data_IF_496719711069
#
_entry.id   IF_496719711069
#
_cell.length_a   1.000
_cell.length_b   1.000
_cell.length_c   1.000
_cell.angle_alpha   90.00
_cell.angle_beta   90.00
_cell.angle_gamma   90.00
#
_symmetry.space_group_name_H-M   'P 1'
#
loop_
_entity.id
_entity.type
_entity.pdbx_description
1 polymer ?
#
# COMPACT_ATOMS: atom_id res chain seq x y z
N UNK A 1 22.01 -7.81 2.40
CA UNK A 1 22.46 -6.59 2.29
C UNK A 1 24.27 -6.82 1.76
N UNK A 2 24.70 -7.62 1.57
CA UNK A 2 26.42 -7.20 1.48
C UNK A 2 26.55 -6.76 0.17
N UNK A 3 25.34 -7.98 -1.07
CA UNK A 3 25.20 -8.02 -2.51
C UNK A 3 25.48 -6.49 -3.45
N UNK A 4 24.93 -5.49 -2.41
CA UNK A 4 25.01 -4.34 -3.01
C UNK A 4 26.17 -3.37 -3.26
N UNK A 5 26.81 -3.63 -1.43
CA UNK A 5 28.04 -3.06 -1.39
C UNK A 5 29.70 -3.69 -2.06
N UNK A 6 28.86 -5.00 -2.96
CA UNK A 6 30.05 -5.84 -3.52
C UNK A 6 29.87 -5.07 -5.07
N UNK A 7 29.05 -4.33 -5.77
CA UNK A 7 28.97 -3.42 -6.96
C UNK A 7 30.23 -2.69 -6.87
N UNK A 8 30.84 -2.71 -7.66
CA UNK A 8 32.15 -1.79 -7.43
C UNK A 8 31.70 -0.66 -8.52
N UNK A 9 31.01 -0.87 -9.50
CA UNK A 9 30.73 0.65 -10.37
C UNK A 9 29.31 1.22 -9.81
N UNK A 10 29.42 2.61 -9.50
CA UNK A 10 28.36 3.51 -8.76
C UNK A 10 27.91 3.61 -10.14
N UNK A 11 27.89 4.07 -11.15
CA UNK A 11 26.95 4.17 -12.47
C UNK A 11 26.08 2.89 -12.29
N UNK A 12 26.48 1.14 -12.20
CA UNK A 12 25.46 0.25 -12.25
C UNK A 12 24.47 0.49 -10.99
N UNK A 13 25.15 0.76 -9.87
CA UNK A 13 24.50 0.78 -8.66
C UNK A 13 23.28 1.84 -8.72
N UNK A 14 23.84 3.12 -9.49
CA UNK A 14 22.46 4.32 -9.34
C UNK A 14 21.49 3.49 -10.44
N UNK A 15 21.82 3.14 -11.15
CA UNK A 15 21.02 2.35 -12.13
C UNK A 15 19.67 1.15 -11.92
N UNK A 16 20.61 0.47 -11.07
CA UNK A 16 19.77 -0.32 -9.88
C UNK A 16 18.80 0.52 -8.78
N UNK A 17 19.04 1.82 -8.51
CA UNK A 17 18.64 2.55 -7.07
C UNK A 17 17.32 3.12 -7.94
N UNK A 18 17.75 3.49 -9.44
CA UNK A 18 16.32 3.74 -10.03
C UNK A 18 15.60 3.22 -10.44
N UNK A 19 15.49 1.83 -10.60
CA UNK A 19 14.38 0.57 -10.80
C UNK A 19 13.53 0.23 -9.79
N UNK A 20 14.43 0.44 -8.87
CA UNK A 20 13.79 0.53 -7.03
C UNK A 20 12.67 1.25 -6.66
N UNK A 21 11.48 0.89 -6.00
CA UNK A 21 10.64 1.75 -5.88
C UNK A 21 11.18 2.48 -4.46
N UNK A 22 10.64 3.66 -4.05
CA UNK A 22 11.05 4.38 -3.04
C UNK A 22 11.09 4.44 -1.71
N UNK A 23 10.28 3.54 -1.34
CA UNK A 23 10.06 3.03 0.33
C UNK A 23 11.47 1.81 0.33
N UNK A 24 11.50 1.08 -0.80
CA UNK A 24 12.66 0.03 -0.42
C UNK A 24 14.17 0.44 -0.74
N UNK A 25 14.77 1.80 -1.62
CA UNK A 25 15.39 2.63 -1.44
C UNK A 25 16.00 2.86 -0.09
N UNK A 26 14.58 3.53 0.35
CA UNK A 26 14.78 4.10 1.74
C UNK A 26 15.41 3.04 2.99
N UNK A 27 14.66 1.85 3.08
CA UNK A 27 15.40 0.67 4.00
C UNK A 27 16.67 0.43 3.59
N UNK A 28 16.69 0.42 2.49
CA UNK A 28 18.43 -0.01 1.84
C UNK A 28 19.35 0.93 2.39
N UNK A 29 18.73 1.91 2.26
CA UNK A 29 19.83 3.30 2.62
C UNK A 29 20.05 2.96 3.89
N UNK A 30 18.92 3.40 4.61
CA UNK A 30 18.38 3.83 6.23
C UNK A 30 20.15 3.58 7.19
N UNK A 31 20.55 1.79 7.06
CA UNK A 31 21.45 1.47 7.44
C UNK A 31 22.52 1.35 7.02
N UNK A 32 22.86 2.06 5.81
CA UNK A 32 23.72 1.40 5.01
C UNK A 32 24.71 3.03 4.27
N UNK A 33 25.59 3.59 5.87
CA UNK A 33 26.09 5.06 5.04
C UNK A 33 27.24 5.30 3.92
N UNK A 34 27.98 3.66 3.50
CA UNK A 34 28.68 3.28 2.26
C UNK A 34 27.95 3.23 1.49
N UNK A 35 26.09 2.84 1.49
CA UNK A 35 25.22 3.26 0.57
C UNK A 35 24.80 4.39 0.07
N UNK A 36 24.78 5.15 0.88
CA UNK A 36 24.06 6.50 1.06
C UNK A 36 25.52 7.56 -0.20
N UNK A 37 26.69 7.20 0.52
CA UNK A 37 27.99 7.83 -0.19
C UNK A 37 28.23 7.69 -1.40
N UNK A 38 27.57 6.21 -1.91
CA UNK A 38 27.80 5.81 -3.27
C UNK A 38 27.05 5.88 -4.37
N UNK A 39 25.51 6.04 -3.75
CA UNK A 39 24.40 6.22 -4.44
C UNK A 39 24.16 7.89 -4.52
N UNK A 40 24.91 8.60 -3.61
CA UNK A 40 24.85 10.32 -3.69
C UNK A 40 23.19 10.71 -3.21
N UNK A 41 22.66 9.90 -2.84
CA UNK A 41 21.55 9.55 -2.06
C UNK A 41 21.96 10.61 -0.26
N UNK A 42 21.44 12.12 -0.51
CA UNK A 42 22.03 12.73 0.83
C UNK A 42 20.77 12.78 1.54
N UNK A 43 21.06 13.52 3.10
CA UNK A 43 20.60 13.05 4.17
C UNK A 43 18.84 14.10 3.90
N UNK A 44 19.09 15.20 2.66
CA UNK A 44 18.24 16.15 2.12
C UNK A 44 16.98 15.19 1.37
N UNK A 45 17.65 14.70 0.15
CA UNK A 45 16.75 13.59 -0.52
C UNK A 45 15.86 12.41 0.27
N UNK A 46 16.62 12.20 1.79
CA UNK A 46 16.18 11.36 2.47
C UNK A 46 14.61 12.13 3.11
N UNK A 47 15.04 13.20 3.58
CA UNK A 47 14.05 13.91 4.01
C UNK A 47 12.76 14.29 3.00
N UNK A 48 13.48 14.77 1.69
CA UNK A 48 12.31 14.84 0.58
C UNK A 48 11.13 13.40 0.33
N UNK A 49 11.98 12.42 0.18
CA UNK A 49 11.41 11.06 0.52
C UNK A 49 10.52 10.65 2.06
N UNK A 50 10.72 11.28 2.82
CA UNK A 50 9.92 10.99 3.79
C UNK A 50 8.63 11.97 3.84
N UNK A 51 8.52 13.29 2.95
CA UNK A 51 8.03 14.46 2.86
C UNK A 51 7.32 15.30 4.00
N UNK A 52 8.00 14.80 5.37
CA UNK A 52 7.38 15.48 6.67
C UNK A 52 8.68 16.29 7.00
N UNK A 53 8.61 17.35 7.78
CA UNK A 53 9.36 18.33 8.83
C UNK A 53 8.22 18.54 10.25
N UNK A 54 9.03 18.73 11.18
CA UNK A 54 8.71 18.85 12.65
C UNK A 54 9.12 19.81 13.36
N UNK A 55 8.54 20.88 13.68
CA UNK A 55 9.03 22.04 14.14
C UNK A 55 8.42 22.08 16.10
N UNK A 56 8.97 22.22 16.96
CA UNK A 56 8.96 22.58 18.54
C UNK A 56 9.88 21.33 19.14
N UNK A 57 8.84 20.27 20.00
CA UNK A 57 10.24 20.10 20.92
C UNK A 57 10.25 18.81 20.76
N UNK A 58 11.76 17.91 20.80
CA UNK A 58 11.79 16.55 20.87
C UNK A 58 10.94 15.77 21.67
N UNK A 59 10.40 16.47 22.87
CA UNK A 59 10.05 15.72 24.39
C UNK A 59 9.17 17.01 24.75
N UNK A 60 8.10 17.32 24.30
CA UNK A 60 7.54 18.13 24.59
C UNK A 60 5.98 18.72 23.39
N UNK A 61 5.37 19.72 22.90
CA UNK A 61 4.48 19.84 22.28
C UNK A 61 4.94 20.46 20.89
N UNK A 62 4.79 20.54 19.77
CA UNK A 62 4.93 20.33 18.23
C UNK A 62 4.14 19.89 17.87
N UNK A 63 4.35 20.43 16.42
CA UNK A 63 3.96 19.62 14.82
C UNK A 63 4.23 19.33 13.83
N UNK A 64 3.55 18.37 12.70
CA UNK A 64 4.26 18.25 11.79
C UNK A 64 3.15 18.80 10.61
N UNK A 65 4.25 18.87 9.45
CA UNK A 65 3.77 19.52 8.40
C UNK A 65 4.37 18.35 7.53
N UNK A 66 4.15 18.50 6.06
CA UNK A 66 4.12 17.97 4.44
C UNK A 66 5.04 18.98 4.25
N UNK A 67 6.23 18.72 3.49
CA UNK A 67 7.17 19.16 3.17
C UNK A 67 7.00 20.24 1.62
N UNK A 68 6.36 19.53 0.87
CA UNK A 68 6.37 20.06 -0.28
C UNK A 68 5.18 21.08 0.02
N UNK A 69 3.94 21.01 0.61
CA UNK A 69 2.79 21.73 0.68
C UNK A 69 2.90 22.89 1.81
N UNK A 70 3.84 22.16 3.29
CA UNK A 70 3.24 22.95 4.14
C UNK A 70 2.19 22.88 4.75
N UNK A 71 1.30 21.60 4.29
CA UNK A 71 0.47 21.92 5.32
C UNK A 71 0.60 20.70 6.70
N UNK A 72 -0.31 21.57 7.64
CA UNK A 72 -0.34 20.84 8.93
C UNK A 72 -0.54 19.29 9.08
N UNK A 73 0.19 18.53 9.37
CA UNK A 73 -0.45 17.04 9.18
C UNK A 73 -0.69 16.80 11.12
N UNK A 74 -0.09 17.25 12.03
CA UNK A 74 -1.06 16.82 13.32
C UNK A 74 0.33 17.61 14.05
N UNK A 75 -0.88 18.10 15.09
CA UNK A 75 -0.36 19.01 16.24
C UNK A 75 -0.59 18.06 17.75
N UNK A 76 0.77 18.23 18.67
CA UNK A 76 0.33 17.50 19.76
C UNK A 76 1.93 17.34 20.90
N UNK A 77 1.74 16.68 21.38
CA UNK A 77 2.69 16.15 22.02
C UNK A 77 3.77 14.97 21.48
N UNK A 78 5.08 14.79 21.67
CA UNK A 78 6.06 14.47 21.14
C UNK A 78 7.15 13.43 21.85
N UNK A 79 7.23 12.58 21.87
CA UNK A 79 8.59 11.83 22.77
C UNK A 79 9.47 11.29 21.92
N UNK A 80 11.22 11.82 21.49
CA UNK A 80 11.90 11.41 21.15
C UNK A 80 11.31 11.59 19.39
N UNK A 81 10.55 13.14 19.43
CA UNK A 81 9.88 13.00 17.88
C UNK A 81 8.87 12.06 17.26
N UNK A 82 8.56 11.08 18.18
CA UNK A 82 7.44 10.34 17.68
C UNK A 82 6.21 11.33 18.18
N UNK A 83 4.66 10.62 18.09
CA UNK A 83 3.71 11.25 18.21
C UNK A 83 3.38 10.99 20.00
N UNK A 84 3.30 11.01 20.90
CA UNK A 84 3.09 10.63 22.13
C UNK A 84 1.83 11.46 22.99
N UNK A 85 1.49 11.15 23.94
CA UNK A 85 0.17 11.78 24.59
C UNK A 85 -0.82 12.66 23.65
N UNK A 86 -1.26 13.40 24.02
CA UNK A 86 -2.62 13.83 23.51
C UNK A 86 -2.42 14.40 22.36
N UNK A 87 -3.05 14.85 21.21
CA UNK A 87 -2.29 15.45 19.76
C UNK A 87 -3.86 15.14 18.34
N UNK A 88 -3.75 15.93 17.19
CA UNK A 88 -4.53 16.34 16.33
C UNK A 88 -4.18 16.06 15.13
N UNK A 89 -4.60 14.81 14.63
CA UNK A 89 -4.07 14.63 12.96
C UNK A 89 -5.15 15.44 12.33
N UNK A 90 -4.23 15.89 11.19
CA UNK A 90 -5.39 16.42 10.54
C UNK A 90 -5.33 15.99 8.87
N UNK A 91 -6.34 15.94 8.26
CA UNK A 91 -6.35 15.70 6.31
C UNK A 91 -5.77 16.87 5.76
N UNK A 92 -5.71 16.47 4.52
CA UNK A 92 -4.91 17.31 3.46
C UNK A 92 -6.27 18.83 3.19
N UNK A 93 -7.19 18.82 4.03
CA UNK A 93 -7.87 20.15 3.38
C UNK A 93 -7.45 21.02 4.71
N UNK A 94 -7.16 20.44 6.11
CA UNK A 94 -6.85 20.99 7.55
C UNK A 94 -7.86 20.91 8.59
N UNK A 95 -8.64 19.47 7.62
CA UNK A 95 -9.92 18.94 8.12
C UNK A 95 -9.50 18.29 9.73
N UNK A 96 -9.96 18.11 10.62
CA UNK A 96 -9.44 17.08 11.55
C UNK A 96 -9.81 15.69 11.01
N UNK A 97 -8.59 14.86 11.12
CA UNK A 97 -8.90 13.41 10.64
C UNK A 97 -8.80 12.39 11.84
N UNK A 98 -8.36 13.01 13.31
CA UNK A 98 -8.23 12.12 14.50
C UNK A 98 -7.79 13.29 15.51
N UNK A 99 -8.19 13.02 16.64
CA UNK A 99 -8.17 13.25 18.05
C UNK A 99 -8.10 12.39 18.93
N UNK A 100 -6.91 12.50 20.00
CA UNK A 100 -7.14 11.36 20.66
C UNK A 100 -5.04 11.23 21.75
N UNK A 101 -5.53 10.23 22.32
CA UNK A 101 -3.87 9.45 22.70
C UNK A 101 -2.98 9.03 21.81
N UNK A 102 -1.66 9.38 21.67
CA UNK A 102 -0.73 8.73 20.89
C UNK A 102 0.41 7.69 22.13
N UNK A 103 0.75 6.43 21.91
CA UNK A 103 2.17 6.06 22.40
C UNK A 103 3.10 5.67 21.24
N UNK A 104 4.02 6.57 21.13
CA UNK A 104 5.14 6.43 20.18
C UNK A 104 4.43 6.09 18.08
N UNK A 105 3.68 7.19 18.60
CA UNK A 105 2.94 6.99 17.28
C UNK A 105 1.69 6.64 16.88
N UNK A 106 1.41 5.88 17.61
CA UNK A 106 0.35 4.53 17.46
C UNK A 106 -0.96 5.36 18.24
N UNK A 107 -2.17 5.32 17.47
CA UNK A 107 -3.36 5.49 18.33
C UNK A 107 -3.51 4.57 19.14
N UNK A 108 -3.77 5.03 20.97
CA UNK A 108 -4.44 4.56 21.89
C UNK A 108 -6.25 4.69 22.31
N UNK A 109 -6.42 5.75 22.47
CA UNK A 109 -7.74 6.60 22.06
C UNK A 109 -7.97 7.14 21.37
N UNK A 110 -9.49 7.99 20.93
CA UNK A 110 -9.30 9.02 20.68
C UNK A 110 -10.88 8.75 19.49
N UNK A 111 -10.90 9.80 18.74
CA UNK A 111 -11.89 9.70 17.73
C UNK A 111 -11.09 10.05 16.46
N UNK A 112 -11.64 9.52 15.18
CA UNK A 112 -11.84 9.82 13.70
C UNK A 112 -12.76 10.22 13.27
N UNK A 113 -12.26 10.82 12.26
CA UNK A 113 -13.60 11.37 11.58
C UNK A 113 -13.35 11.27 9.91
N UNK A 114 -14.42 11.48 9.08
CA UNK A 114 -13.74 11.71 7.82
C UNK A 114 -13.74 13.46 6.94
N UNK A 115 -13.68 13.38 5.85
CA UNK A 115 -13.55 14.76 5.32
C UNK A 115 -14.73 15.53 5.57
N UNK A 116 -16.02 15.16 5.50
CA UNK A 116 -17.03 15.83 5.77
C UNK A 116 -17.27 16.40 7.71
N UNK A 117 -16.26 16.06 8.68
CA UNK A 117 -16.30 16.11 9.58
C UNK A 117 -17.29 15.10 10.55
N UNK A 118 -18.07 13.79 9.31
CA UNK A 118 -18.55 13.03 10.45
C UNK A 118 -17.41 11.71 11.09
N UNK A 119 -18.26 11.46 12.12
CA UNK A 119 -17.21 10.11 12.92
C UNK A 119 -17.27 8.88 12.45
N UNK A 120 -16.01 8.32 12.27
CA UNK A 120 -16.17 7.17 11.25
C UNK A 120 -15.36 5.91 12.03
N UNK A 121 -14.59 6.41 13.26
CA UNK A 121 -13.68 5.23 14.26
C UNK A 121 -13.94 6.45 15.94
N UNK A 122 -14.20 5.63 16.33
CA UNK A 122 -13.79 5.60 18.07
C UNK A 122 -12.83 4.40 18.80
N UNK A 123 -11.94 5.09 19.40
CA UNK A 123 -11.12 3.71 19.82
C UNK A 123 -11.38 4.12 21.57
N UNK A 124 -11.34 2.58 22.54
CA UNK A 124 -11.28 2.88 23.78
C UNK A 124 -9.92 2.85 24.42
N UNK A 125 -9.04 2.76 25.08
CA UNK A 125 -8.50 3.23 26.05
C UNK A 125 -7.52 1.71 26.59
N UNK A 126 -8.94 0.23 26.49
CA UNK A 126 -8.93 -0.63 26.80
C UNK A 126 -8.64 -1.36 25.55
N UNK A 127 -8.61 -1.07 24.53
CA UNK A 127 -8.01 -1.69 22.57
C UNK A 127 -9.63 -1.68 22.15
N UNK A 128 -10.89 -1.67 22.75
CA UNK A 128 -12.15 -1.95 22.10
C UNK A 128 -12.14 -0.79 21.03
N UNK A 129 -13.04 -1.07 19.96
CA UNK A 129 -13.18 0.10 18.99
C UNK A 129 -14.28 -0.38 18.28
N UNK A 130 -14.99 0.92 17.86
CA UNK A 130 -15.77 0.84 16.62
C UNK A 130 -15.73 1.84 15.44
N UNK A 131 -15.86 1.23 13.97
CA UNK A 131 -15.87 2.24 12.67
C UNK A 131 -17.07 2.04 12.56
N UNK A 132 -17.52 3.46 11.63
CA UNK A 132 -19.17 3.58 11.44
C UNK A 132 -18.76 3.87 9.82
N UNK A 133 -20.29 3.87 8.84
CA UNK A 133 -20.25 4.04 7.72
C UNK A 133 -20.51 5.36 7.92
N UNK A 134 -20.80 6.44 6.68
CA UNK A 134 -21.28 7.78 6.54
C UNK A 134 -22.67 8.03 7.11
N UNK A 135 -23.47 6.87 6.94
CA UNK A 135 -24.67 6.91 7.87
C UNK A 135 -24.93 6.81 9.12
N UNK A 136 -23.69 6.57 9.90
CA UNK A 136 -23.57 6.31 11.64
C UNK A 136 -24.20 5.01 11.85
N UNK A 137 -24.12 4.29 10.77
CA UNK A 137 -24.45 2.75 11.61
C UNK A 137 -22.99 2.09 11.83
N UNK A 138 -23.17 1.17 12.03
CA UNK A 138 -21.42 0.39 12.91
C UNK A 138 -21.37 -0.43 11.94
N UNK A 139 -19.85 -0.09 11.28
CA UNK A 139 -18.90 -1.04 10.14
C UNK A 139 -18.49 -2.25 10.88
N UNK A 140 -18.10 -2.14 11.89
CA UNK A 140 -17.14 -2.85 13.10
C UNK A 140 -17.16 -2.91 14.40
N UNK A 141 -17.56 -3.77 15.03
CA UNK A 141 -17.05 -3.38 16.58
C UNK A 141 -16.11 -4.34 16.98
N UNK A 142 -15.13 -3.87 17.64
CA UNK A 142 -14.47 -5.35 18.61
C UNK A 142 -12.93 -4.48 19.24
N UNK A 143 -12.05 -5.51 18.98
CA UNK A 143 -10.89 -5.22 19.59
C UNK A 143 -9.83 -4.66 18.78
N UNK A 144 -8.94 -3.80 19.07
CA UNK A 144 -7.52 -3.29 18.63
C UNK A 144 -6.27 -3.91 18.90
N UNK A 145 -5.62 -3.82 18.27
CA UNK A 145 -4.06 -4.43 18.59
C UNK A 145 -3.20 -3.46 17.81
N UNK A 146 -2.29 -2.08 18.58
CA UNK A 146 -1.70 -1.45 17.39
C UNK A 146 -2.42 -1.18 16.14
N UNK A 147 -3.92 -0.61 16.40
CA UNK A 147 -4.33 0.20 15.55
C UNK A 147 -4.76 -0.59 14.26
N UNK A 148 -5.02 -2.08 14.57
CA UNK A 148 -5.54 -2.70 13.74
C UNK A 148 -6.63 -3.46 14.21
N UNK A 149 -7.44 -4.42 13.34
CA UNK A 149 -8.75 -5.21 13.86
C UNK A 149 -8.06 -6.06 14.68
N UNK A 150 -8.70 -7.10 15.59
CA UNK A 150 -8.09 -7.91 16.23
C UNK A 150 -8.96 -9.03 16.62
N UNK A 151 -9.91 -8.72 17.19
CA UNK A 151 -10.85 -9.72 17.88
C UNK A 151 -12.35 -8.86 17.03
N UNK A 152 -13.44 -9.02 16.70
CA UNK A 152 -14.30 -8.33 16.87
C UNK A 152 -15.20 -9.02 14.88
N UNK A 153 -16.46 -8.16 15.05
CA UNK A 153 -17.42 -8.50 14.12
C UNK A 153 -17.54 -7.22 13.28
N UNK A 154 -17.90 -7.33 12.04
CA UNK A 154 -18.39 -6.62 10.24
C UNK A 154 -19.27 -6.29 10.30
N UNK A 155 -20.35 -5.86 10.06
CA UNK A 155 -21.49 -5.20 9.87
C UNK A 155 -21.78 -4.56 8.63
N UNK A 156 -23.16 -4.88 7.35
CA UNK A 156 -23.08 -4.10 6.61
C UNK A 156 -23.96 -3.12 6.82
N UNK A 157 -24.55 -2.12 6.67
CA UNK A 157 -25.28 -0.59 6.16
C UNK A 157 -26.58 -1.41 7.27
N UNK A 158 -26.84 -2.49 7.06
CA UNK A 158 -28.19 -3.21 7.26
C UNK A 158 -28.25 -3.59 8.53
N UNK A 159 -26.38 -3.61 9.42
CA UNK A 159 -26.66 -4.05 10.60
C UNK A 159 -26.58 -5.28 10.57
N UNK A 160 -25.96 -6.18 9.25
CA UNK A 160 -26.55 -7.95 9.38
C UNK A 160 -24.71 -7.80 9.59
N UNK A 161 -24.26 -9.04 10.24
CA UNK A 161 -22.68 -9.50 10.49
C UNK A 161 -22.69 -9.89 9.34
N UNK A 162 -20.99 -9.15 8.40
CA UNK A 162 -20.95 -10.41 6.95
C UNK A 162 -19.45 -10.45 7.08
N UNK A 163 -18.33 -10.56 8.40
CA UNK A 163 -17.65 -11.05 8.69
C UNK A 163 -16.78 -11.34 10.64
N UNK A 164 -15.87 -12.07 10.63
CA UNK A 164 -15.81 -11.82 12.28
C UNK A 164 -14.25 -11.69 12.23
N UNK A 165 -13.37 -11.60 13.06
CA UNK A 165 -11.83 -11.40 13.23
C UNK A 165 -11.96 -12.43 14.55
N UNK A 166 -10.97 -12.84 14.43
CA UNK A 166 -10.60 -13.85 15.62
C UNK A 166 -8.77 -13.74 15.61
N UNK A 167 -7.85 -13.19 16.81
CA UNK A 167 -6.75 -13.62 16.89
C UNK A 167 -6.25 -12.65 15.56
N UNK A 168 -6.93 -11.81 14.95
CA UNK A 168 -6.29 -11.19 13.90
C UNK A 168 -6.25 -11.83 12.35
N UNK A 169 -6.76 -12.90 12.23
CA UNK A 169 -7.57 -13.76 10.80
C UNK A 169 -8.92 -13.61 10.99
N UNK A 170 -9.21 -13.57 9.86
CA UNK A 170 -10.00 -14.05 9.66
C UNK A 170 -10.61 -13.99 7.89
N UNK A 171 -12.15 -14.31 7.89
CA UNK A 171 -12.70 -14.02 5.91
C UNK A 171 -13.49 -12.91 6.15
N UNK A 172 -13.79 -12.00 5.14
CA UNK A 172 -14.97 -10.70 5.09
C UNK A 172 -14.99 -10.24 4.40
N UNK A 173 -15.99 -9.08 4.33
CA UNK A 173 -16.06 -8.08 3.11
C UNK A 173 -15.66 -6.50 3.74
N UNK A 174 -15.28 -6.03 3.01
CA UNK A 174 -15.54 -4.42 3.55
C UNK A 174 -16.40 -3.58 2.11
N UNK A 175 -16.85 -2.52 2.79
CA UNK A 175 -17.62 -1.81 1.87
C UNK A 175 -17.41 -0.25 1.51
N UNK A 176 -17.74 0.22 0.42
CA UNK A 176 -17.87 1.67 0.39
C UNK A 176 -18.85 2.03 0.77
N UNK A 177 -18.94 3.17 0.91
CA UNK A 177 -19.98 3.93 1.84
C UNK A 177 -21.37 4.14 1.43
N UNK A 178 -21.26 3.57 -0.33
CA UNK A 178 -23.13 3.25 -0.91
C UNK A 178 -23.49 1.52 -0.53
N UNK A 179 -22.78 0.97 0.40
CA UNK A 179 -22.97 -0.71 0.58
C UNK A 179 -22.37 -1.30 -0.45
N UNK A 180 -21.94 -1.07 -1.66
CA UNK A 180 -20.95 -1.59 -2.75
C UNK A 180 -19.94 -2.83 -1.74
N UNK A 181 -19.88 -3.99 -2.09
CA UNK A 181 -18.51 -4.38 -1.87
C UNK A 181 -17.19 -3.75 -2.12
N UNK A 182 -16.42 -3.28 -1.48
CA UNK A 182 -15.00 -2.73 -1.57
C UNK A 182 -13.96 -4.20 -1.62
N UNK A 183 -13.90 -4.94 -1.02
CA UNK A 183 -13.17 -6.11 -1.09
C UNK A 183 -13.63 -7.52 -0.15
N UNK A 184 -13.57 -8.30 -0.91
CA UNK A 184 -14.02 -9.93 -0.67
C UNK A 184 -12.45 -10.81 -0.05
N UNK A 185 -12.02 -10.77 1.28
CA UNK A 185 -11.25 -12.31 0.90
C UNK A 185 -10.68 -12.22 2.22
N UNK A 186 -9.16 -12.78 2.68
CA UNK A 186 -8.62 -12.85 4.07
C UNK A 186 -8.24 -11.96 4.14
N UNK A 187 -7.78 -11.65 5.93
CA UNK A 187 -7.77 -11.08 6.39
C UNK A 187 -6.54 -11.19 7.78
N UNK A 188 -5.25 -10.76 8.04
CA UNK A 188 -4.32 -10.62 8.52
C UNK A 188 -3.98 -9.57 9.80
N UNK A 189 -4.03 -9.58 10.90
CA UNK A 189 -3.85 -8.48 11.83
C UNK A 189 -4.39 -6.93 11.21
N UNK A 190 -5.59 -7.27 10.35
CA UNK A 190 -6.76 -6.01 9.80
C UNK A 190 -5.67 -5.83 8.63
N UNK A 191 -4.78 -6.92 7.83
CA UNK A 191 -4.41 -6.28 6.58
C UNK A 191 -5.20 -7.33 5.51
N UNK A 192 -5.20 -6.67 4.42
CA UNK A 192 -5.84 -7.80 3.14
C UNK A 192 -4.89 -8.66 3.15
N UNK A 193 -4.71 -10.41 2.97
CA UNK A 193 -3.74 -11.57 2.73
C UNK A 193 -4.37 -12.57 2.34
N UNK A 194 -3.29 -13.53 1.89
CA UNK A 194 -4.23 -14.43 0.61
C UNK A 194 -5.22 -14.19 0.02
N UNK A 195 -6.04 -14.94 -0.42
CA UNK A 195 -7.08 -14.59 -1.65
C UNK A 195 -8.04 -13.39 -1.33
N UNK A 196 -7.89 -12.75 -2.50
CA UNK A 196 -9.23 -12.07 -2.98
C UNK A 196 -9.54 -11.34 -3.47
N UNK A 197 -11.00 -10.73 -3.61
CA UNK A 197 -11.37 -9.67 -4.57
C UNK A 197 -11.80 -8.38 -4.67
N UNK A 198 -11.15 -7.74 -5.44
CA UNK A 198 -11.86 -6.09 -5.21
C UNK A 198 -12.44 -5.72 -6.10
N UNK A 199 -13.27 -4.75 -5.58
CA UNK A 199 -14.60 -4.13 -6.43
C UNK A 199 -14.27 -3.01 -6.64
N UNK A 200 -14.93 -2.44 -7.23
CA UNK A 200 -14.99 -0.64 -8.29
C UNK A 200 -16.71 -0.13 -7.04
N UNK A 201 -16.60 0.85 -7.38
CA UNK A 201 -18.06 1.99 -6.38
C UNK A 201 -19.34 0.88 -7.23
N UNK A 202 -19.16 0.70 -8.58
CA UNK A 202 -20.11 0.33 -9.26
C UNK A 202 -20.79 -1.38 -8.90
N UNK A 203 -19.88 -2.12 -7.75
CA UNK A 203 -19.67 -3.38 -7.76
C UNK A 203 -19.11 -4.41 -8.73
N UNK A 204 -18.34 -4.00 -9.52
CA UNK A 204 -17.75 -5.08 -10.98
C UNK A 204 -16.18 -5.45 -10.10
N UNK A 205 -16.34 -6.29 -10.47
CA UNK A 205 -14.75 -6.94 -9.90
C UNK A 205 -13.72 -5.67 -10.67
N UNK A 206 -12.72 -6.01 -10.10
CA UNK A 206 -11.20 -5.31 -10.92
C UNK A 206 -10.48 -5.92 -10.63
N UNK A 207 -10.36 -6.73 -10.00
CA UNK A 207 -9.12 -7.86 -9.08
C UNK A 207 -10.09 -8.65 -8.41
N UNK A 208 -8.78 -10.08 -8.86
CA UNK A 208 -9.18 -11.20 -7.37
C UNK A 208 -7.78 -11.83 -7.81
N UNK A 209 -6.67 -11.94 -6.76
CA UNK A 209 -5.65 -12.65 -6.57
C UNK A 209 -5.26 -12.65 -4.85
N UNK A 210 -3.83 -13.03 -5.11
CA UNK A 210 -3.27 -12.69 -3.86
C UNK A 210 -2.74 -12.08 -3.63
N UNK A 211 -2.86 -11.80 -2.07
CA UNK A 211 -2.86 -10.04 -1.29
C UNK A 211 -1.42 -10.51 -0.03
N UNK A 212 -1.08 -9.78 0.35
CA UNK A 212 -0.29 -9.28 1.09
C UNK A 212 0.24 -8.08 1.76
N UNK A 213 -0.20 -8.25 2.97
CA UNK A 213 0.13 -6.75 3.61
C UNK A 213 -0.69 -5.44 3.38
N UNK A 214 -2.04 -5.75 2.80
CA UNK A 214 -3.03 -4.72 1.75
C UNK A 214 -2.79 -4.77 0.63
N UNK A 215 -1.68 -4.99 -0.20
CA UNK A 215 -0.88 -5.08 -1.69
C UNK A 215 -1.28 -6.25 -2.08
N UNK A 216 -1.22 -6.05 -3.59
CA UNK A 216 -1.50 -7.14 -4.67
C UNK A 216 -0.42 -8.01 -4.72
N UNK A 217 -0.03 -9.05 -4.17
CA UNK A 217 1.28 -9.64 -4.03
C UNK A 217 0.95 -11.25 -4.84
N UNK A 218 2.12 -11.67 -5.64
CA UNK A 218 1.47 -13.11 -5.65
C UNK A 218 0.50 -13.30 -7.54
N UNK A 219 0.04 -14.54 -7.14
CA UNK A 219 -0.52 -14.53 -8.90
C UNK A 219 -2.16 -13.16 -8.52
N UNK A 220 -2.55 -12.96 -9.64
CA UNK A 220 -3.61 -12.55 -9.95
C UNK A 220 -4.19 -11.98 -11.49
N UNK A 221 -5.86 -11.80 -11.47
CA UNK A 221 -6.40 -11.22 -12.47
C UNK A 221 -6.88 -9.57 -12.41
N UNK A 222 -6.56 -9.16 -13.10
CA UNK A 222 -7.31 -7.81 -13.66
C UNK A 222 -8.41 -7.97 -14.74
N UNK A 223 -9.10 -7.14 -14.67
CA UNK A 223 -10.79 -7.38 -15.61
C UNK A 223 -10.87 -5.43 -15.38
N UNK A 224 -11.49 -5.42 -17.19
CA UNK A 224 -12.30 -4.46 -17.43
C UNK A 224 -13.43 -4.43 -16.66
N UNK A 225 -14.38 -3.31 -16.75
CA UNK A 225 -15.82 -2.89 -16.22
C UNK A 225 -16.79 -3.88 -16.71
N UNK A 226 -16.32 -4.52 -17.76
CA UNK A 226 -17.90 -5.49 -18.16
C UNK A 226 -17.14 -7.16 -18.04
N UNK A 227 -16.28 -7.33 -17.13
CA UNK A 227 -15.67 -8.38 -16.94
C UNK A 227 -14.40 -9.20 -17.35
N UNK A 228 -14.43 -8.97 -18.62
CA UNK A 228 -13.61 -8.97 -19.47
C UNK A 228 -12.07 -9.51 -18.99
N UNK A 229 -11.19 -10.20 -18.92
CA UNK A 229 -9.88 -10.27 -18.43
C UNK A 229 -8.87 -9.17 -19.13
N UNK A 230 -8.44 -8.47 -17.81
CA UNK A 230 -7.66 -7.06 -18.70
C UNK A 230 -6.25 -7.76 -18.41
N UNK A 231 -5.66 -8.68 -17.23
CA UNK A 231 -4.11 -8.58 -17.14
C UNK A 231 -4.03 -10.02 -16.40
N UNK A 232 -3.19 -11.56 -16.57
CA UNK A 232 -3.40 -12.21 -15.79
C UNK A 232 -1.66 -12.25 -15.08
N UNK A 233 -1.30 -11.65 -14.75
CA UNK A 233 0.01 -11.77 -13.88
C UNK A 233 0.29 -11.93 -12.29
N UNK A 234 1.77 -12.11 -12.03
CA UNK A 234 2.22 -12.33 -10.86
C UNK A 234 2.61 -10.56 -10.53
N UNK A 235 2.19 -10.54 -8.95
CA UNK A 235 2.12 -9.03 -8.40
C UNK A 235 3.68 -9.07 -7.24
N UNK A 236 3.72 -7.82 -7.37
CA UNK A 236 4.57 -7.97 -6.20
C UNK A 236 4.29 -6.08 -5.48
N UNK A 237 4.67 -6.18 -4.35
CA UNK A 237 3.88 -5.01 -3.48
C UNK A 237 3.28 -4.10 -4.80
N UNK A 238 1.86 -4.23 -5.18
CA UNK A 238 1.16 -4.09 -6.11
C UNK A 238 1.34 -3.45 -7.10
N UNK A 239 2.42 -3.86 -8.11
CA UNK A 239 3.09 -3.73 -9.46
C UNK A 239 3.35 -5.27 -10.29
N UNK A 240 2.74 -5.05 -11.33
CA UNK A 240 3.33 -6.24 -12.05
C UNK A 240 4.88 -6.65 -12.41
N UNK A 241 4.91 -7.88 -12.50
CA UNK A 241 6.65 -8.46 -12.01
C UNK A 241 6.61 -9.92 -12.03
N UNK A 242 7.47 -10.04 -12.98
CA UNK A 242 7.48 -11.48 -13.46
C UNK A 242 6.49 -11.94 -14.89
N UNK A 243 5.83 -13.16 -14.89
CA UNK A 243 5.45 -13.71 -16.13
C UNK A 243 4.34 -13.51 -16.21
N UNK A 244 3.23 -12.44 -17.21
CA UNK A 244 2.05 -12.26 -17.28
C UNK A 244 1.32 -12.32 -18.57
N UNK A 245 -0.04 -11.76 -19.05
CA UNK A 245 -0.46 -11.87 -20.17
C UNK A 245 -1.20 -10.78 -19.83
N UNK A 246 -1.15 -9.66 -21.01
CA UNK A 246 -1.93 -8.65 -21.22
C UNK A 246 -3.14 -8.97 -22.14
N UNK A 247 -4.07 -8.30 -21.81
CA UNK A 247 -5.67 -8.72 -23.07
C UNK A 247 -5.87 -7.21 -23.52
N UNK A 248 -6.70 -6.99 -24.52
CA UNK A 248 -7.15 -5.98 -24.71
C UNK A 248 -8.69 -5.90 -24.85
N UNK A 249 -9.47 -4.90 -24.83
CA UNK A 249 -10.70 -4.80 -24.51
C UNK A 249 -11.84 -6.54 -25.43
N UNK A 250 -11.37 -7.14 -26.02
CA UNK A 250 -11.64 -7.79 -27.18
C UNK A 250 -11.60 -9.31 -26.81
N UNK A 251 -10.76 -9.29 -25.55
CA UNK A 251 -10.15 -10.26 -24.71
C UNK A 251 -9.05 -11.13 -25.61
N UNK A 252 -8.55 -10.24 -26.72
CA UNK A 252 -7.51 -10.75 -27.70
C UNK A 252 -5.70 -10.51 -26.58
N UNK A 253 -5.09 -11.34 -27.22
CA UNK A 253 -3.81 -11.57 -26.56
C UNK A 253 -3.00 -9.92 -26.52
N UNK A 254 -2.72 -9.31 -26.11
CA UNK A 254 -1.91 -8.05 -26.64
C UNK A 254 -0.47 -8.11 -25.85
N UNK A 255 -0.05 -8.87 -24.98
CA UNK A 255 1.05 -9.15 -25.05
C UNK A 255 1.18 -10.18 -23.97
N UNK A 256 2.13 -11.43 -24.01
CA UNK A 256 2.50 -12.24 -22.81
C UNK A 256 4.35 -12.15 -22.91
N UNK A 257 4.85 -12.68 -21.45
CA UNK A 257 5.85 -12.12 -21.15
C UNK A 257 6.46 -11.87 -19.89
N UNK A 258 7.46 -11.49 -19.86
CA UNK A 258 8.27 -11.00 -18.08
C UNK A 258 7.63 -9.58 -18.23
N UNK A 259 7.12 -9.20 -16.95
CA UNK A 259 7.00 -7.70 -16.46
C UNK A 259 7.85 -7.52 -15.45
N UNK A 260 8.58 -6.52 -15.02
CA UNK A 260 9.39 -5.67 -14.32
C UNK A 260 9.23 -4.32 -13.86
N UNK A 261 8.80 -4.38 -12.91
CA UNK A 261 8.22 -2.73 -11.92
C UNK A 261 7.16 -2.24 -12.42
N UNK A 262 6.51 -2.83 -13.24
CA UNK A 262 5.15 -2.74 -14.11
C UNK A 262 5.46 -2.49 -15.71
N UNK A 263 6.85 -2.82 -16.03
CA UNK A 263 6.81 -2.51 -17.46
C UNK A 263 7.58 -3.87 -18.38
N UNK A 264 6.85 -3.92 -19.16
CA UNK A 264 7.02 -5.06 -20.35
C UNK A 264 8.59 -5.19 -20.39
N UNK A 265 8.98 -6.42 -20.45
CA UNK A 265 10.71 -6.39 -20.15
C UNK A 265 11.30 -7.66 -21.53
N UNK A 266 10.56 -8.70 -21.25
CA UNK A 266 10.54 -9.53 -21.96
C UNK A 266 9.62 -10.24 -22.63
N UNK A 267 9.71 -10.22 -23.94
CA UNK A 267 8.22 -11.35 -24.44
C UNK A 267 7.81 -10.95 -25.73
N UNK A 268 6.45 -11.26 -26.13
CA UNK A 268 5.73 -10.73 -27.37
C UNK A 268 4.55 -9.96 -27.20
N UNK A 269 4.48 -8.98 -27.93
CA UNK A 269 3.26 -7.83 -28.35
C UNK A 269 2.57 -8.36 -29.49
N UNK A 270 1.56 -7.93 -29.51
CA UNK A 270 0.63 -8.50 -30.30
C UNK A 270 -0.40 -7.02 -31.09
N UNK A 271 -0.38 -6.75 -32.30
CA UNK A 271 -1.50 -5.32 -32.91
C UNK A 271 -2.52 -6.52 -33.65
N UNK A 272 -3.82 -6.24 -33.37
CA UNK A 272 -4.98 -6.48 -34.32
C UNK A 272 -5.31 -5.57 -35.16
N UNK A 273 -4.87 -5.64 -36.45
CA UNK A 273 -5.04 -4.57 -37.35
C UNK A 273 -5.93 -5.02 -38.58
N UNK A 274 -7.28 -5.21 -38.76
CA UNK A 274 -7.98 -5.22 -40.14
C UNK A 274 -7.48 -7.27 -40.46
N UNK A 275 -7.99 -8.06 -39.40
CA UNK A 275 -7.26 -9.03 -39.44
C UNK A 275 -6.13 -9.79 -39.56
N UNK A 276 -5.05 -9.17 -39.68
CA UNK A 276 -3.69 -9.39 -39.56
C UNK A 276 -3.59 -9.18 -38.24
N UNK A 277 -2.89 -10.12 -37.77
CA UNK A 277 -1.98 -10.15 -36.62
C UNK A 277 -0.32 -9.45 -36.60
N UNK A 278 0.36 -8.67 -35.99
CA UNK A 278 1.49 -8.23 -35.98
C UNK A 278 1.86 -8.84 -34.55
N UNK A 279 3.11 -9.69 -34.60
CA UNK A 279 3.70 -10.08 -33.58
C UNK A 279 5.01 -9.41 -33.43
N UNK A 280 5.34 -8.56 -32.03
CA UNK A 280 6.78 -7.89 -31.90
C UNK A 280 7.81 -8.59 -30.80
N UNK A 281 8.38 -9.11 -31.05
CA UNK A 281 9.27 -9.24 -29.96
C UNK A 281 9.96 -7.80 -28.73
N UNK A 282 9.71 -8.11 -27.96
CA UNK A 282 10.43 -7.29 -26.56
C UNK A 282 11.60 -8.01 -26.21
N UNK A 283 12.79 -7.31 -26.08
CA UNK A 283 14.38 -8.38 -25.81
C UNK A 283 15.28 -7.31 -24.95
N UNK A 284 14.93 -7.03 -23.80
CA UNK A 284 15.52 -6.17 -23.17
C UNK A 284 17.02 -6.73 -22.52
N UNK A 285 17.44 -7.57 -23.26
CA UNK A 285 19.08 -8.49 -23.19
C UNK A 285 20.28 -7.28 -22.25
N UNK A 286 20.25 -6.32 -21.90
CA UNK A 286 21.16 -5.64 -21.31
C UNK A 286 21.25 -6.27 -19.48
N UNK A 287 20.07 -6.48 -19.15
CA UNK A 287 20.19 -6.28 -17.53
C UNK A 287 19.51 -7.59 -16.80
N UNK A 288 19.81 -8.96 -17.60
CA UNK A 288 19.54 -10.17 -17.04
C UNK A 288 20.29 -10.28 -15.68
N UNK A 289 21.47 -9.69 -15.73
CA UNK A 289 22.25 -9.22 -14.30
C UNK A 289 21.34 -8.86 -13.23
N UNK A 290 20.85 -7.57 -13.55
CA UNK A 290 20.32 -6.92 -12.65
C UNK A 290 19.19 -7.63 -11.90
N UNK A 291 18.26 -8.15 -13.29
CA UNK A 291 16.89 -8.94 -12.57
C UNK A 291 17.53 -9.93 -11.42
N UNK A 292 18.76 -10.77 -11.51
CA UNK A 292 18.94 -11.77 -11.07
C UNK A 292 19.52 -11.19 -9.63
N UNK A 293 19.94 -10.00 -9.05
CA UNK A 293 20.20 -9.41 -7.82
C UNK A 293 19.23 -8.66 -7.21
N UNK A 294 18.30 -8.37 -8.03
CA UNK A 294 16.95 -7.65 -7.21
C UNK A 294 16.16 -8.73 -6.79
N UNK A 295 15.73 -9.87 -7.10
CA UNK A 295 15.27 -11.25 -7.19
C UNK A 295 16.19 -12.12 -5.51
N UNK A 296 17.53 -11.51 -5.82
CA UNK A 296 18.37 -12.36 -4.66
C UNK A 296 18.11 -11.32 -3.31
N UNK A 297 17.55 -9.83 -3.48
CA UNK A 297 16.77 -8.91 -2.61
C UNK A 297 15.40 -9.32 -1.91
N UNK A 298 14.62 -9.94 -2.52
CA UNK A 298 13.42 -10.21 -2.28
C UNK A 298 13.50 -11.51 -1.08
N UNK A 299 14.03 -12.32 -1.45
CA UNK A 299 14.65 -13.21 -0.26
C UNK A 299 15.24 -13.24 0.91
N UNK A 300 15.24 -11.32 1.11
CA UNK A 300 16.77 -11.08 2.60
C UNK A 300 15.58 -10.62 2.89
N UNK A 301 14.27 -10.00 2.54
CA UNK A 301 13.21 -8.66 3.23
C UNK A 301 11.70 -9.78 3.27
#
# INVERSE_FOLDING_TARGET
MNILCEIKSAYILKKIFSLVIDYIKLDLINYNKQLQKRTEISLENYKKMCNIYKIGEKNGKGKEFELDTNKLIYKGNFLNWKRHGKGIEYNFNNEIKFIGEFIEGKKIEGKGYNNEGNLVFLLHKNGKGEEYYENGSIQFNGEYINGKRWNGKGYNTDGKIVFEIKNGKGKGNTYYSNGNILFEGEYLNGNRTGQGKEYNIAGNIIYEGEYLHNEKNGKGKEYYLDDKIRAEDEYFHGIMNDLGKEYNYNVELKFEGECFNGRKWNGKEYEYNDGIIRETEINEKKIGKIKQYIENLKFIF
#
